data_IF_995057960179
#
_entry.id   IF_995057960179
#
_cell.length_a   1.000
_cell.length_b   1.000
_cell.length_c   1.000
_cell.angle_alpha   90.00
_cell.angle_beta   90.00
_cell.angle_gamma   90.00
#
_symmetry.space_group_name_H-M   'P 1'
#
loop_
_entity.id
_entity.type
_entity.pdbx_description
1 polymer ?
#
# COMPACT_ATOMS: atom_id res chain seq x y z
N UNK A 1 6.22 6.95 21.72
CA UNK A 1 6.63 5.61 21.91
C UNK A 1 8.15 5.61 21.56
N UNK A 2 8.94 5.25 22.04
CA UNK A 2 10.40 5.53 21.89
C UNK A 2 10.82 4.96 20.64
N UNK A 3 11.34 5.27 19.50
CA UNK A 3 11.78 4.29 18.18
C UNK A 3 13.39 4.20 18.63
N UNK A 4 13.67 4.43 19.51
CA UNK A 4 15.24 4.27 19.39
C UNK A 4 15.66 2.44 20.01
N UNK A 5 14.58 2.38 20.75
CA UNK A 5 14.58 1.38 21.50
C UNK A 5 14.12 -0.23 20.44
N UNK A 6 13.54 0.84 18.94
CA UNK A 6 13.46 -0.83 18.32
C UNK A 6 14.63 -1.17 16.60
N UNK A 7 14.84 -2.38 17.51
CA UNK A 7 16.21 -2.84 16.89
C UNK A 7 15.15 -3.44 15.51
N UNK A 8 15.87 -3.19 14.62
CA UNK A 8 15.76 -4.23 13.11
C UNK A 8 16.86 -5.84 13.06
N UNK A 9 16.67 -6.73 13.95
CA UNK A 9 16.94 -8.03 14.05
C UNK A 9 17.62 -8.67 12.98
N UNK A 10 16.51 -8.36 11.99
CA UNK A 10 16.81 -8.66 10.39
C UNK A 10 18.32 -8.56 9.58
N UNK A 11 18.83 -6.96 9.82
CA UNK A 11 19.43 -6.64 9.47
C UNK A 11 21.29 -6.20 10.18
N UNK A 12 21.71 -7.28 9.68
CA UNK A 12 23.46 -7.00 10.24
C UNK A 12 24.25 -7.14 9.21
N UNK A 13 25.37 -6.82 9.84
CA UNK A 13 26.86 -6.91 8.38
C UNK A 13 27.05 -8.48 8.05
N UNK A 14 26.46 -9.22 8.88
CA UNK A 14 26.76 -10.54 8.29
C UNK A 14 25.84 -11.63 7.71
N UNK A 15 24.46 -11.16 7.85
CA UNK A 15 23.41 -11.28 7.11
C UNK A 15 23.40 -10.39 5.66
N UNK A 16 24.14 -9.07 5.41
CA UNK A 16 24.72 -8.47 4.39
C UNK A 16 25.39 -9.19 3.73
N UNK A 17 26.40 -9.53 4.30
CA UNK A 17 27.80 -10.09 3.86
C UNK A 17 27.11 -11.62 3.32
N UNK A 18 26.55 -12.43 4.06
CA UNK A 18 25.75 -13.53 3.55
C UNK A 18 25.44 -13.86 2.41
N UNK A 19 24.28 -13.05 1.96
CA UNK A 19 23.58 -12.20 0.83
C UNK A 19 24.77 -11.93 -0.50
N UNK A 20 24.78 -11.28 -0.11
CA UNK A 20 25.74 -10.44 -1.24
C UNK A 20 26.85 -11.19 -1.77
N UNK A 21 27.70 -12.50 -0.67
CA UNK A 21 28.62 -13.20 -1.35
C UNK A 21 28.01 -14.35 -2.26
N UNK A 22 26.32 -14.24 -1.44
CA UNK A 22 25.93 -15.93 -2.33
C UNK A 22 25.68 -15.38 -4.29
N UNK A 23 24.91 -14.15 -3.65
CA UNK A 23 24.66 -13.49 -5.15
C UNK A 23 26.17 -13.36 -6.45
N UNK A 24 27.20 -12.96 -5.73
CA UNK A 24 27.76 -12.86 -6.27
C UNK A 24 28.95 -13.66 -6.64
N UNK A 25 28.84 -15.06 -5.75
CA UNK A 25 29.43 -16.41 -6.01
C UNK A 25 28.57 -17.15 -7.27
N UNK A 26 27.06 -17.20 -7.36
CA UNK A 26 26.38 -17.07 -7.98
C UNK A 26 26.55 -16.46 -10.26
N UNK A 27 26.48 -15.18 -9.57
CA UNK A 27 26.86 -14.64 -10.88
C UNK A 27 28.37 -14.91 -11.32
N UNK A 28 29.51 -15.02 -10.61
CA UNK A 28 31.00 -16.16 -11.07
C UNK A 28 30.73 -17.28 -11.67
N UNK A 29 30.03 -18.01 -10.85
CA UNK A 29 30.03 -19.58 -11.53
C UNK A 29 29.56 -19.40 -12.69
N UNK A 30 28.82 -18.52 -13.05
CA UNK A 30 27.52 -18.92 -14.11
C UNK A 30 28.61 -18.57 -15.37
N UNK A 31 28.98 -17.34 -15.42
CA UNK A 31 30.19 -16.07 -16.43
C UNK A 31 31.11 -17.26 -16.67
N UNK A 32 31.92 -17.70 -15.17
CA UNK A 32 33.31 -18.35 -15.65
C UNK A 32 33.19 -19.47 -16.45
N UNK A 33 31.63 -20.31 -16.28
CA UNK A 33 31.76 -21.58 -17.03
C UNK A 33 31.21 -21.48 -18.50
N UNK A 34 30.67 -20.41 -18.85
CA UNK A 34 29.58 -20.60 -19.97
C UNK A 34 30.77 -19.50 -21.41
N UNK A 35 31.54 -18.57 -21.23
CA UNK A 35 31.65 -17.66 -22.31
C UNK A 35 33.23 -16.63 -22.00
N UNK A 36 33.54 -17.13 -20.20
CA UNK A 36 34.86 -16.33 -19.60
C UNK A 36 36.52 -16.23 -20.85
N UNK A 37 36.54 -15.18 -21.83
CA UNK A 37 37.58 -15.25 -22.74
C UNK A 37 38.65 -14.55 -21.62
N UNK A 38 40.02 -14.82 -22.57
CA UNK A 38 41.25 -14.48 -21.03
C UNK A 38 41.91 -13.47 -21.92
N UNK A 39 41.76 -12.34 -22.83
CA UNK A 39 41.87 -11.55 -23.41
C UNK A 39 42.01 -10.16 -22.54
N UNK A 40 42.95 -8.98 -22.79
CA UNK A 40 43.00 -8.12 -21.63
C UNK A 40 41.81 -7.39 -21.90
N UNK A 41 41.31 -7.21 -22.79
CA UNK A 41 39.87 -6.39 -23.07
C UNK A 41 39.04 -6.79 -22.31
N UNK A 42 38.84 -8.26 -21.92
CA UNK A 42 37.92 -9.18 -21.30
C UNK A 42 38.62 -8.37 -19.73
N UNK A 43 39.42 -8.21 -19.12
CA UNK A 43 40.13 -7.53 -18.14
C UNK A 43 39.82 -6.78 -17.90
N UNK A 44 39.68 -5.37 -18.65
CA UNK A 44 39.38 -4.54 -18.89
C UNK A 44 37.23 -4.14 -18.79
N UNK A 45 36.59 -4.52 -19.03
CA UNK A 45 35.73 -5.23 -19.01
C UNK A 45 34.92 -5.60 -17.45
N UNK A 46 35.84 -6.53 -17.02
CA UNK A 46 35.49 -7.12 -15.48
C UNK A 46 36.37 -5.95 -14.54
N UNK A 47 36.61 -5.13 -14.87
CA UNK A 47 37.16 -4.01 -14.26
C UNK A 47 35.60 -3.26 -14.13
N UNK A 48 35.44 -2.69 -14.81
CA UNK A 48 34.13 -1.66 -15.17
C UNK A 48 33.35 -2.20 -14.68
N UNK A 49 32.84 -3.40 -14.96
CA UNK A 49 31.88 -4.26 -14.60
C UNK A 49 32.02 -4.16 -12.95
N UNK A 50 33.05 -4.52 -12.59
CA UNK A 50 33.54 -4.56 -11.19
C UNK A 50 32.83 -3.13 -10.54
N UNK A 51 33.27 -2.06 -10.81
CA UNK A 51 33.11 -0.42 -10.34
C UNK A 51 31.31 -0.44 -10.66
N UNK A 52 31.10 -0.74 -11.70
CA UNK A 52 29.38 -0.68 -12.10
C UNK A 52 28.55 -1.31 -10.71
N UNK A 53 29.24 -2.36 -10.46
CA UNK A 53 28.33 -3.23 -9.66
C UNK A 53 28.94 -2.57 -8.13
N UNK A 54 29.60 -2.69 -7.54
CA UNK A 54 30.11 -1.47 -6.50
C UNK A 54 29.46 0.12 -6.46
N UNK A 55 28.87 0.50 -7.63
CA UNK A 55 28.49 1.78 -7.63
C UNK A 55 27.19 1.33 -7.23
N UNK A 56 26.39 0.25 -8.27
CA UNK A 56 25.15 -0.77 -7.85
C UNK A 56 24.53 -0.22 -6.53
N UNK A 57 25.31 -1.71 -5.36
CA UNK A 57 25.75 -1.86 -4.32
C UNK A 57 24.99 -0.16 -3.37
N UNK A 58 26.46 0.39 -3.30
CA UNK A 58 26.25 1.59 -2.40
C UNK A 58 24.34 2.68 -3.01
N UNK A 59 24.09 2.43 -4.21
CA UNK A 59 23.04 2.98 -4.54
C UNK A 59 21.74 2.49 -3.97
N UNK A 60 21.84 1.29 -3.80
CA UNK A 60 20.64 0.86 -3.05
C UNK A 60 20.73 0.72 -1.45
N UNK A 61 21.70 0.96 -0.82
CA UNK A 61 22.42 1.14 0.59
C UNK A 61 21.82 2.64 0.63
N UNK A 62 22.08 3.50 -0.46
CA UNK A 62 21.36 5.03 0.20
C UNK A 62 20.06 4.97 -0.38
N UNK A 63 19.36 4.46 -1.03
CA UNK A 63 18.26 4.23 -0.66
C UNK A 63 17.36 3.97 0.13
N UNK A 64 18.14 2.67 0.80
CA UNK A 64 17.68 2.20 2.10
C UNK A 64 17.90 3.18 3.15
N UNK A 65 18.93 3.47 3.79
CA UNK A 65 19.32 4.67 3.98
C UNK A 65 18.07 5.97 4.39
N UNK A 66 17.86 6.30 3.07
CA UNK A 66 16.27 7.36 2.78
C UNK A 66 15.74 7.08 3.41
N UNK A 67 14.85 5.71 3.13
CA UNK A 67 14.06 5.16 3.32
C UNK A 67 13.54 5.34 4.85
N UNK A 68 14.76 4.58 5.62
CA UNK A 68 14.59 4.56 6.96
C UNK A 68 14.52 5.95 7.89
N UNK A 69 15.47 6.73 7.26
CA UNK A 69 15.12 8.36 7.71
C UNK A 69 14.11 8.88 7.69
N UNK A 70 13.77 8.63 6.59
CA UNK A 70 11.89 9.29 6.25
C UNK A 70 11.25 8.58 6.97
N UNK A 71 10.99 6.64 6.66
CA UNK A 71 9.76 6.35 8.49
C UNK A 71 9.95 6.76 9.42
N UNK A 72 11.28 7.12 9.53
CA UNK A 72 11.72 6.99 10.97
C UNK A 72 11.08 8.96 11.68
N UNK A 73 11.09 9.72 10.62
CA UNK A 73 10.51 10.87 10.44
C UNK A 73 9.24 10.79 10.38
N UNK A 74 8.55 10.11 9.77
CA UNK A 74 6.77 10.19 9.31
C UNK A 74 6.06 9.64 10.07
N UNK A 75 6.75 8.22 11.51
CA UNK A 75 6.12 7.91 12.27
C UNK A 75 6.24 8.69 13.75
N UNK A 76 6.69 10.01 13.67
CA UNK A 76 7.12 10.99 14.68
C UNK A 76 6.00 12.04 14.47
N UNK A 77 6.33 12.39 12.94
CA UNK A 77 5.46 13.71 12.28
C UNK A 77 3.47 13.60 12.16
N UNK A 78 3.46 11.89 11.79
CA UNK A 78 1.90 11.71 11.69
C UNK A 78 1.52 10.93 12.69
N UNK A 79 2.21 11.02 13.80
CA UNK A 79 1.31 10.17 15.17
C UNK A 79 0.69 10.57 15.82
N UNK A 80 -0.61 10.35 15.83
CA UNK A 80 -2.10 10.75 16.19
C UNK A 80 -2.88 11.49 15.07
N UNK A 81 -2.92 10.76 14.40
CA UNK A 81 -3.51 10.88 12.81
C UNK A 81 -3.95 9.08 12.56
N UNK A 82 -5.06 8.69 12.28
CA UNK A 82 -5.35 7.45 11.67
C UNK A 82 -5.69 7.42 10.49
N UNK A 83 -4.44 6.53 9.65
CA UNK A 83 -4.55 6.24 8.09
C UNK A 83 -4.99 5.34 7.88
N UNK A 84 -6.70 4.93 7.05
CA UNK A 84 -6.86 4.17 6.97
C UNK A 84 -7.31 3.70 5.41
N UNK A 85 -6.79 2.79 5.08
CA UNK A 85 -6.49 2.37 3.92
C UNK A 85 -8.53 1.62 3.33
N UNK A 86 -9.12 1.89 2.45
CA UNK A 86 -10.15 1.80 1.95
C UNK A 86 -9.88 1.27 0.34
N UNK A 87 -10.54 0.28 -0.29
CA UNK A 87 -11.07 0.37 -1.82
C UNK A 87 -9.91 -0.59 -2.15
N UNK A 88 -9.84 -0.83 -3.67
CA UNK A 88 -9.15 -1.49 -4.48
C UNK A 88 -8.70 -2.51 -4.38
N UNK A 89 -7.80 -2.20 -3.34
CA UNK A 89 -6.29 -3.25 -2.76
C UNK A 89 -5.53 -2.76 -1.75
N UNK A 90 -3.94 -3.25 -1.43
CA UNK A 90 -3.46 -2.89 -0.27
C UNK A 90 -2.17 -1.60 -0.58
N UNK A 91 -2.28 -1.36 -2.11
CA UNK A 91 -1.65 -0.24 -2.26
C UNK A 91 -1.66 0.72 -1.17
N UNK A 92 -2.54 1.57 -0.80
CA UNK A 92 -2.34 2.42 0.05
C UNK A 92 -2.04 1.93 1.62
N UNK A 93 -2.09 0.89 1.86
CA UNK A 93 -1.52 0.38 3.36
C UNK A 93 -0.01 0.08 2.86
N UNK A 94 0.34 -0.53 1.92
CA UNK A 94 1.73 -1.24 1.87
C UNK A 94 2.22 0.46 1.76
N UNK A 95 2.27 1.39 0.79
CA UNK A 95 2.71 2.29 0.43
C UNK A 95 3.12 3.23 1.86
N UNK A 96 2.14 3.65 2.71
CA UNK A 96 2.17 4.24 3.61
C UNK A 96 2.57 3.79 4.72
N UNK A 97 3.23 2.67 4.79
CA UNK A 97 3.57 1.65 6.34
C UNK A 97 4.71 1.32 6.03
N UNK A 98 5.44 1.27 4.58
CA UNK A 98 6.77 1.17 4.23
C UNK A 98 7.65 2.46 4.03
N UNK A 99 6.76 3.82 4.34
CA UNK A 99 7.82 4.89 4.42
C UNK A 99 7.18 5.27 5.35
N UNK A 100 6.25 4.92 6.52
CA UNK A 100 5.89 5.34 7.95
C UNK A 100 5.13 6.08 8.36
N UNK A 101 4.35 6.32 7.05
CA UNK A 101 2.84 7.38 7.49
C UNK A 101 2.00 6.77 8.37
N UNK A 102 1.82 5.43 7.94
CA UNK A 102 0.93 4.47 8.65
C UNK A 102 2.08 3.66 9.63
N UNK A 103 1.81 3.60 10.71
CA UNK A 103 2.45 2.47 11.69
C UNK A 103 1.88 1.20 11.32
N UNK A 104 3.19 0.38 11.24
CA UNK A 104 3.36 -1.40 11.19
C UNK A 104 2.78 -1.64 12.29
N UNK A 105 2.25 -3.39 12.16
CA UNK A 105 1.40 -4.13 13.26
C UNK A 105 1.90 -4.52 14.58
N UNK A 106 3.66 -4.17 14.16
CA UNK A 106 4.74 -4.57 15.25
C UNK A 106 4.92 -3.66 16.28
N UNK A 107 4.21 -2.01 15.69
CA UNK A 107 4.01 -0.83 16.49
C UNK A 107 2.98 -1.17 17.02
N UNK A 108 1.72 -1.93 16.93
CA UNK A 108 0.58 -2.21 17.46
C UNK A 108 -0.40 -1.60 16.39
N UNK A 109 -0.09 -1.57 15.61
CA UNK A 109 -1.32 -1.36 14.04
C UNK A 109 -2.11 -2.20 13.74
N UNK A 110 -3.32 -1.76 13.66
CA UNK A 110 -4.75 -3.19 13.81
C UNK A 110 -4.89 -2.76 12.39
N UNK A 111 -5.61 -4.00 11.97
CA UNK A 111 -5.67 -4.15 10.42
C UNK A 111 -7.31 -3.55 10.36
N UNK A 112 -7.95 -3.33 9.54
CA UNK A 112 -8.85 -2.86 9.29
C UNK A 112 -9.42 -4.12 8.00
N UNK A 113 -11.00 -3.86 7.92
CA UNK A 113 -11.56 -4.58 6.77
C UNK A 113 -11.26 -4.71 5.46
N UNK A 114 -10.54 -3.71 5.35
CA UNK A 114 -9.94 -3.34 3.68
C UNK A 114 -8.37 -3.61 3.70
N UNK A 115 -8.16 -3.99 4.26
CA UNK A 115 -6.50 -4.54 4.74
C UNK A 115 -6.32 -5.75 4.60
N UNK A 116 -5.21 -6.05 3.39
CA UNK A 116 -5.05 -7.11 2.97
C UNK A 116 -5.87 -8.20 2.55
N UNK A 117 -6.82 -7.62 1.76
CA UNK A 117 -8.21 -7.66 0.39
C UNK A 117 -8.28 -6.75 -0.74
N UNK A 118 -9.25 -7.16 -1.35
CA UNK A 118 -9.46 -6.61 -2.70
C UNK A 118 -11.32 -6.43 -2.34
N UNK A 119 -11.25 -5.00 -2.60
CA UNK A 119 -12.97 -4.51 -2.26
C UNK A 119 -12.75 -3.78 -3.72
N UNK A 120 -13.28 -4.14 -5.07
CA UNK A 120 -14.05 -3.12 -5.89
C UNK A 120 -14.76 -1.89 -5.35
N UNK A 121 -14.73 -0.24 -6.03
CA UNK A 121 -15.13 0.52 -5.42
C UNK A 121 -16.54 0.71 -5.28
N UNK A 122 -17.38 0.16 -6.27
CA UNK A 122 -18.80 -0.31 -6.14
C UNK A 122 -19.01 -1.30 -5.34
N UNK A 123 -18.53 -2.11 -4.89
CA UNK A 123 -18.51 -2.64 -3.51
C UNK A 123 -18.29 -2.01 -2.25
N UNK A 124 -17.36 -1.36 -2.24
CA UNK A 124 -17.19 -0.38 -1.15
C UNK A 124 -18.15 0.02 -0.84
N UNK A 125 -18.57 0.98 -1.97
CA UNK A 125 -19.63 1.47 -1.81
C UNK A 125 -21.29 1.16 -0.93
N UNK A 126 -20.93 -0.10 -1.25
CA UNK A 126 -22.26 -0.66 -1.11
C UNK A 126 -21.81 -1.44 0.30
N UNK A 127 -20.95 -1.88 1.07
CA UNK A 127 -20.67 -2.27 2.27
C UNK A 127 -21.07 -0.66 3.37
N UNK A 128 -20.64 0.44 2.87
CA UNK A 128 -20.69 1.55 3.72
C UNK A 128 -22.12 1.93 3.89
N UNK A 129 -22.95 1.55 2.98
CA UNK A 129 -24.37 1.98 2.66
C UNK A 129 -25.20 1.31 3.41
N UNK A 130 -24.58 -0.04 3.51
CA UNK A 130 -25.41 -1.38 4.53
C UNK A 130 -24.85 -1.94 5.58
N UNK A 131 -23.88 -1.15 6.15
CA UNK A 131 -23.17 -1.60 7.35
C UNK A 131 -22.07 -2.85 7.12
N UNK A 132 -21.98 -3.47 6.45
CA UNK A 132 -21.25 -4.75 5.72
C UNK A 132 -22.10 -5.74 5.97
N UNK A 133 -23.33 -5.77 5.92
CA UNK A 133 -24.39 -6.29 5.87
C UNK A 133 -24.24 -7.43 4.61
N UNK A 134 -24.11 -9.09 5.21
CA UNK A 134 -23.93 -10.08 4.55
C UNK A 134 -22.13 -10.18 3.85
N UNK A 135 -21.70 -9.33 4.52
CA UNK A 135 -19.98 -9.27 3.97
C UNK A 135 -19.08 -10.64 4.65
N UNK A 136 -19.82 -11.41 5.75
CA UNK A 136 -19.05 -12.10 6.46
C UNK A 136 -20.36 -13.53 6.84
N UNK A 137 -20.82 -13.53 5.59
CA UNK A 137 -22.39 -14.38 5.75
C UNK A 137 -21.56 -15.54 4.77
N UNK A 138 -21.95 -16.51 5.55
CA UNK A 138 -21.08 -17.72 4.95
C UNK A 138 -21.91 -18.47 3.94
N UNK A 139 -22.77 -18.07 3.60
CA UNK A 139 -23.58 -18.49 2.16
C UNK A 139 -23.32 -17.54 1.20
N UNK A 140 -22.71 -16.76 1.51
CA UNK A 140 -21.84 -15.77 0.34
C UNK A 140 -20.19 -15.80 -0.02
N UNK A 141 -19.76 -17.14 1.29
CA UNK A 141 -18.33 -17.21 1.18
C UNK A 141 -18.03 -18.33 0.42
N UNK A 142 -17.20 -18.42 -0.25
CA UNK A 142 -16.48 -19.57 -1.13
C UNK A 142 -14.92 -19.05 -1.55
N UNK A 143 -14.51 -20.91 -1.72
CA UNK A 143 -12.92 -20.82 -1.90
C UNK A 143 -12.93 -20.62 -3.12
N UNK A 144 -11.72 -19.87 -3.61
CA UNK A 144 -11.47 -20.07 -4.81
C UNK A 144 -10.13 -20.79 -5.24
N UNK A 145 -10.11 -22.30 -5.10
CA UNK A 145 -9.48 -23.15 -5.60
C UNK A 145 -7.53 -22.24 -6.59
N UNK A 146 -8.40 -21.89 -7.76
CA UNK A 146 -7.56 -21.14 -9.25
C UNK A 146 -6.36 -20.60 -8.16
N UNK A 147 -7.35 -19.57 -7.56
CA UNK A 147 -6.47 -18.25 -6.41
C UNK A 147 -6.16 -19.01 -5.20
N UNK A 148 -6.13 -20.02 -4.58
CA UNK A 148 -6.26 -20.26 -3.27
C UNK A 148 -6.48 -19.31 -2.49
N UNK A 149 -7.95 -18.78 -2.39
CA UNK A 149 -8.45 -17.73 -1.54
C UNK A 149 -9.98 -17.70 -1.10
N UNK A 150 -10.32 -16.94 -0.26
CA UNK A 150 -11.68 -17.04 -0.07
C UNK A 150 -11.98 -15.86 -0.44
N UNK A 151 -13.22 -15.82 -1.76
CA UNK A 151 -13.88 -14.37 -2.08
C UNK A 151 -15.79 -14.64 -1.34
N UNK A 152 -16.50 -13.64 -1.25
CA UNK A 152 -17.83 -13.15 -0.83
C UNK A 152 -18.23 -13.21 -2.36
N UNK A 153 -19.16 -13.56 -2.84
CA UNK A 153 -19.26 -13.22 -4.03
C UNK A 153 -20.78 -13.17 -4.84
N UNK A 154 -21.55 -12.40 -3.39
CA UNK A 154 -22.85 -11.22 -3.02
C UNK A 154 -22.05 -10.04 -3.37
N UNK A 155 -21.28 -9.53 -2.65
CA UNK A 155 -20.92 -8.33 -2.24
C UNK A 155 -19.03 -8.34 -3.42
N UNK A 156 -18.99 -9.34 -4.19
CA UNK A 156 -17.42 -9.20 -5.02
C UNK A 156 -16.39 -8.62 -4.49
N UNK A 157 -16.27 -9.23 -3.42
CA UNK A 157 -15.18 -8.51 -2.36
C UNK A 157 -13.57 -9.97 -2.45
N UNK A 158 -12.42 -10.28 -2.78
CA UNK A 158 -11.69 -11.00 -2.81
C UNK A 158 -11.09 -10.77 -1.28
N UNK A 159 -10.71 -12.05 -0.47
CA UNK A 159 -9.62 -12.20 0.69
C UNK A 159 -8.38 -12.84 0.36
N UNK A 160 -7.60 -11.85 -0.48
CA UNK A 160 -6.42 -12.50 -1.02
C UNK A 160 -5.43 -12.86 -0.29
N UNK A 161 -5.26 -12.35 0.79
CA UNK A 161 -4.11 -12.84 1.63
C UNK A 161 -4.79 -13.82 2.62
N UNK A 162 -6.34 -14.32 2.83
CA UNK A 162 -6.04 -15.49 3.27
C UNK A 162 -5.89 -16.47 2.38
N UNK A 163 -5.16 -16.66 2.66
CA UNK A 163 -4.79 -18.16 1.56
C UNK A 163 -4.82 -19.59 2.16
N UNK A 164 -4.96 -20.23 1.46
CA UNK A 164 -5.38 -22.15 1.70
C UNK A 164 -6.66 -22.53 2.47
N UNK A 165 -7.31 -23.45 2.10
CA UNK A 165 -8.60 -24.10 2.79
C UNK A 165 -8.55 -23.53 4.54
N UNK A 166 -7.35 -23.97 5.17
CA UNK A 166 -7.86 -23.53 6.72
C UNK A 166 -9.23 -22.53 6.81
N UNK A 167 -9.26 -21.85 5.94
CA UNK A 167 -9.96 -20.60 6.47
C UNK A 167 -11.39 -21.39 5.97
N UNK A 168 -11.66 -22.58 5.30
CA UNK A 168 -12.82 -23.09 4.85
C UNK A 168 -13.53 -23.45 6.21
N UNK A 169 -12.68 -23.66 7.19
CA UNK A 169 -13.09 -24.74 8.31
C UNK A 169 -14.42 -23.74 9.19
N UNK A 170 -14.85 -24.94 9.69
CA UNK A 170 -16.07 -24.78 10.45
C UNK A 170 -17.11 -24.07 9.86
N UNK A 171 -17.83 -23.75 8.45
CA UNK A 171 -18.34 -22.91 7.97
C UNK A 171 -17.71 -21.74 7.74
N UNK A 172 -16.34 -21.23 7.80
CA UNK A 172 -15.76 -20.11 7.17
C UNK A 172 -15.45 -19.41 8.93
N UNK A 173 -15.56 -19.82 9.85
CA UNK A 173 -15.51 -19.38 11.36
C UNK A 173 -14.01 -19.16 11.16
N UNK A 174 -12.78 -19.04 10.85
CA UNK A 174 -11.40 -18.62 10.79
C UNK A 174 -11.48 -17.37 9.97
N UNK A 175 -11.80 -17.00 8.92
CA UNK A 175 -12.26 -15.58 8.15
C UNK A 175 -12.98 -14.92 9.12
N UNK A 176 -14.44 -15.30 9.53
CA UNK A 176 -15.53 -14.63 10.40
C UNK A 176 -14.71 -14.27 11.33
N UNK A 177 -13.88 -14.93 12.36
CA UNK A 177 -13.42 -14.27 13.44
C UNK A 177 -12.48 -12.84 12.97
N UNK A 178 -11.44 -13.33 12.53
CA UNK A 178 -10.82 -12.27 11.75
C UNK A 178 -11.27 -11.10 11.43
N UNK A 179 -12.44 -11.07 10.54
CA UNK A 179 -12.66 -10.01 10.06
C UNK A 179 -14.04 -9.21 10.88
N UNK A 180 -14.45 -9.74 11.78
CA UNK A 180 -14.87 -9.58 12.95
C UNK A 180 -14.67 -8.65 13.84
N UNK A 181 -13.27 -9.01 14.21
CA UNK A 181 -11.99 -8.23 14.52
C UNK A 181 -12.33 -6.63 14.13
N UNK A 182 -11.51 -7.10 12.85
CA UNK A 182 -11.03 -6.00 11.97
C UNK A 182 -12.29 -4.96 11.83
N UNK A 183 -13.94 -5.17 11.12
CA UNK A 183 -14.79 -4.79 11.64
C UNK A 183 -14.90 -4.11 12.52
N UNK A 184 -14.75 -4.31 13.76
CA UNK A 184 -15.00 -3.82 15.32
C UNK A 184 -13.79 -2.25 15.14
N UNK A 185 -12.83 -3.13 15.00
CA UNK A 185 -11.65 -2.26 14.99
C UNK A 185 -12.09 -0.85 14.06
N UNK A 186 -12.36 -0.97 12.51
CA UNK A 186 -13.22 0.13 11.81
C UNK A 186 -13.60 0.47 12.35
N UNK A 187 -14.69 -0.02 12.93
CA UNK A 187 -15.88 1.16 13.19
C UNK A 187 -15.58 1.89 14.14
N UNK A 188 -14.81 1.55 15.41
CA UNK A 188 -14.75 1.97 16.38
C UNK A 188 -12.82 3.55 15.84
N UNK A 189 -12.21 3.21 14.76
CA UNK A 189 -11.68 3.81 14.39
C UNK A 189 -12.72 5.30 13.59
N UNK A 190 -13.87 4.66 12.70
CA UNK A 190 -14.25 6.01 12.50
C UNK A 190 -15.60 6.68 13.24
N UNK A 191 -15.66 6.06 14.51
CA UNK A 191 -16.53 6.79 15.51
C UNK A 191 -15.26 7.79 16.12
N UNK A 192 -14.35 7.60 15.84
CA UNK A 192 -13.59 8.23 17.18
C UNK A 192 -13.22 9.76 16.40
N UNK A 193 -13.32 10.72 17.45
CA UNK A 193 -12.93 12.00 17.02
C UNK A 193 -11.14 12.28 16.71
N UNK A 194 -10.24 11.38 16.53
CA UNK A 194 -9.16 11.42 16.17
C UNK A 194 -8.72 11.96 14.73
N UNK A 195 -8.19 12.75 14.23
CA UNK A 195 -8.22 12.63 12.86
C UNK A 195 -7.51 11.95 12.30
N UNK A 196 -8.48 11.27 11.10
CA UNK A 196 -8.80 10.37 10.14
C UNK A 196 -8.14 10.79 8.65
N UNK A 197 -7.16 10.05 8.47
CA UNK A 197 -6.75 10.19 6.50
C UNK A 197 -7.68 8.56 5.77
N UNK A 198 -8.55 9.04 5.25
CA UNK A 198 -9.49 7.63 4.44
C UNK A 198 -8.14 7.51 3.30
N UNK A 199 -7.91 6.74 2.69
CA UNK A 199 -6.60 6.61 1.45
C UNK A 199 -7.52 5.50 0.55
N UNK A 200 -8.22 6.10 -0.35
CA UNK A 200 -8.17 5.31 -1.47
C UNK A 200 -7.59 5.10 -2.63
N UNK A 201 -7.28 3.98 -3.25
CA UNK A 201 -6.46 3.56 -4.33
C UNK A 201 -7.44 3.22 -5.53
N UNK A 202 -7.24 3.88 -6.51
CA UNK A 202 -7.48 3.15 -7.86
C UNK A 202 -6.41 2.87 -8.96
N UNK A 203 -6.43 1.56 -9.38
CA UNK A 203 -5.01 0.96 -10.06
C UNK A 203 -5.51 0.90 -11.38
N UNK A 204 -7.27 1.48 -12.10
CA UNK A 204 -7.29 1.60 -13.08
C UNK A 204 -8.80 2.84 -13.50
N UNK A 205 -8.55 3.50 -13.10
CA UNK A 205 -9.17 5.15 -13.18
C UNK A 205 -9.91 5.04 -14.84
N UNK A 206 -11.12 5.53 -14.40
CA UNK A 206 -12.18 5.62 -15.82
C UNK A 206 -12.44 6.93 -15.28
N UNK A 207 -13.60 7.09 -16.67
CA UNK A 207 -14.34 8.87 -16.44
C UNK A 207 -15.48 8.87 -15.37
N UNK A 208 -15.68 7.79 -14.54
CA UNK A 208 -16.79 7.00 -13.75
C UNK A 208 -16.15 7.21 -12.51
N UNK A 209 -15.15 7.16 -12.45
CA UNK A 209 -14.51 7.21 -11.09
C UNK A 209 -14.35 8.26 -10.07
N UNK A 210 -14.68 9.52 -10.77
CA UNK A 210 -15.01 10.59 -9.80
C UNK A 210 -16.18 10.81 -9.64
N UNK A 211 -17.38 10.14 -10.43
CA UNK A 211 -18.53 10.01 -9.48
C UNK A 211 -18.71 8.99 -8.00
N UNK A 212 -17.50 7.69 -8.71
CA UNK A 212 -17.91 6.77 -7.43
C UNK A 212 -17.13 7.53 -6.10
N UNK A 213 -15.98 7.87 -6.46
CA UNK A 213 -15.53 8.76 -5.19
C UNK A 213 -16.77 9.55 -4.27
N UNK A 214 -17.21 10.03 -5.32
CA UNK A 214 -18.19 11.34 -4.63
C UNK A 214 -19.21 10.00 -4.05
N UNK A 215 -19.66 9.35 -4.55
CA UNK A 215 -21.02 8.14 -4.08
C UNK A 215 -20.15 7.40 -2.66
N UNK A 216 -18.64 7.31 -2.39
CA UNK A 216 -18.21 6.44 -1.25
C UNK A 216 -18.40 7.78 -0.16
N UNK A 217 -17.61 8.62 -0.65
CA UNK A 217 -17.23 9.93 0.17
C UNK A 217 -19.15 10.10 0.85
N UNK A 218 -20.06 10.29 -0.24
CA UNK A 218 -21.44 10.34 0.54
C UNK A 218 -21.84 9.46 1.90
N UNK A 219 -21.33 7.70 1.38
CA UNK A 219 -21.71 6.94 1.90
C UNK A 219 -20.76 7.16 3.57
N UNK A 220 -19.90 7.83 3.21
CA UNK A 220 -19.00 7.81 4.89
C UNK A 220 -19.96 8.80 5.62
N UNK A 221 -20.57 10.13 5.07
CA UNK A 221 -20.81 11.19 5.74
C UNK A 221 -22.43 10.75 5.78
N UNK A 222 -22.96 10.00 5.21
CA UNK A 222 -24.44 9.42 5.40
C UNK A 222 -24.02 8.69 7.24
N UNK A 223 -23.33 8.28 7.58
CA UNK A 223 -22.89 7.07 9.01
C UNK A 223 -22.36 8.06 9.65
N UNK A 224 -21.13 8.35 9.01
CA UNK A 224 -20.57 8.99 10.69
C UNK A 224 -20.23 10.49 10.03
N UNK A 225 -19.68 11.26 11.45
CA UNK A 225 -19.41 12.39 11.41
C UNK A 225 -17.93 12.62 10.85
N UNK A 226 -17.88 13.48 9.85
CA UNK A 226 -17.05 13.85 8.85
C UNK A 226 -16.01 14.85 9.30
N UNK A 227 -15.97 15.48 10.23
CA UNK A 227 -15.06 17.12 10.62
C UNK A 227 -14.01 16.97 11.43
N UNK A 228 -14.15 15.40 11.61
CA UNK A 228 -12.21 14.68 11.65
C UNK A 228 -11.67 13.98 10.82
N UNK A 229 -12.54 13.65 9.29
CA UNK A 229 -12.06 13.32 7.99
C UNK A 229 -11.77 13.61 7.04
N UNK A 230 -10.68 13.77 6.66
CA UNK A 230 -10.04 13.48 4.97
C UNK A 230 -10.21 12.49 4.30
N UNK A 231 -10.57 12.08 3.25
CA UNK A 231 -10.65 11.50 1.81
C UNK A 231 -9.23 11.84 1.14
N UNK A 232 -8.24 10.97 0.86
CA UNK A 232 -7.06 11.12 -0.14
C UNK A 232 -7.26 10.06 -1.20
N UNK A 233 -7.29 10.41 -2.30
CA UNK A 233 -7.94 9.41 -3.91
C UNK A 233 -6.50 9.52 -4.45
N UNK A 234 -5.78 8.46 -4.32
CA UNK A 234 -5.01 8.16 -5.59
C UNK A 234 -5.24 7.50 -6.77
N UNK A 235 -5.23 7.82 -7.98
CA UNK A 235 -5.84 7.64 -9.22
C UNK A 235 -4.48 7.22 -9.86
N UNK A 236 -4.32 5.93 -10.06
CA UNK A 236 -3.02 5.59 -10.88
C UNK A 236 -3.35 4.78 -12.08
N UNK A 237 -2.74 5.84 -13.09
CA UNK A 237 -2.92 5.40 -14.41
C UNK A 237 -1.72 4.50 -15.15
N UNK A 238 -2.26 4.08 -16.38
CA UNK A 238 -1.15 3.17 -17.01
C UNK A 238 0.01 4.06 -17.23
N UNK A 239 1.06 3.53 -17.47
CA UNK A 239 2.10 4.64 -18.43
C UNK A 239 1.52 5.43 -19.65
N UNK A 240 2.13 6.70 -19.67
CA UNK A 240 1.76 7.68 -20.57
C UNK A 240 0.57 7.30 -21.41
N UNK A 241 -0.27 6.75 -20.46
CA UNK A 241 -1.76 6.90 -20.90
C UNK A 241 -2.55 8.35 -20.68
N UNK A 242 -3.25 8.74 -21.39
CA UNK A 242 -4.17 9.84 -21.64
C UNK A 242 -5.17 9.83 -20.03
N UNK A 243 -5.19 11.00 -19.06
CA UNK A 243 -5.93 11.27 -17.90
C UNK A 243 -6.65 11.53 -18.68
N UNK A 244 -8.00 10.83 -18.63
CA UNK A 244 -9.55 11.40 -18.53
C UNK A 244 -9.86 11.65 -17.71
N UNK A 245 -10.34 13.25 -17.89
CA UNK A 245 -11.01 13.95 -16.82
C UNK A 245 -12.13 13.36 -16.27
N UNK A 246 -12.81 12.97 -15.04
CA UNK A 246 -13.42 12.66 -14.15
C UNK A 246 -14.64 13.90 -13.65
N UNK A 247 -15.86 13.28 -13.50
CA UNK A 247 -17.09 14.31 -12.69
C UNK A 247 -15.76 14.88 -11.59
N UNK A 248 -16.28 16.53 -11.40
CA UNK A 248 -16.07 17.39 -10.57
C UNK A 248 -15.87 16.63 -8.84
N UNK A 249 -15.16 16.35 -7.73
CA UNK A 249 -15.50 16.24 -6.78
C UNK A 249 -15.72 17.38 -6.03
N UNK A 250 -17.22 17.51 -5.43
CA UNK A 250 -17.69 18.68 -4.84
C UNK A 250 -17.82 18.38 -3.51
N UNK A 251 -16.65 18.43 -2.76
CA UNK A 251 -15.97 18.49 -0.95
C UNK A 251 -14.84 19.04 -1.13
N UNK A 252 -14.45 19.98 -0.01
CA UNK A 252 -13.03 20.29 0.20
C UNK A 252 -12.51 19.43 1.30
N UNK A 253 -13.05 18.81 1.85
CA UNK A 253 -12.59 17.02 2.45
C UNK A 253 -12.42 16.26 1.37
N UNK A 254 -12.24 15.93 0.10
CA UNK A 254 -11.84 15.03 -0.50
C UNK A 254 -10.43 15.56 -1.63
N UNK A 255 -9.44 15.31 -1.58
CA UNK A 255 -8.52 15.36 -2.16
C UNK A 255 -7.69 14.40 -3.33
N UNK A 256 -7.68 14.27 -4.64
CA UNK A 256 -7.68 13.77 -5.72
C UNK A 256 -5.80 14.11 -5.91
N UNK A 257 -5.36 12.48 -6.94
CA UNK A 257 -4.21 12.92 -7.31
C UNK A 257 -3.78 11.97 -8.68
N UNK A 258 -3.93 12.09 -9.30
CA UNK A 258 -3.74 11.49 -10.45
C UNK A 258 -2.06 11.25 -10.88
N UNK A 259 -1.64 10.35 -11.02
CA UNK A 259 -0.11 9.92 -11.28
C UNK A 259 -0.13 8.68 -12.27
N UNK A 260 0.70 8.99 -13.09
CA UNK A 260 1.12 7.82 -13.82
C UNK A 260 2.04 6.63 -13.02
N UNK A 261 1.75 5.34 -13.57
CA UNK A 261 2.93 4.31 -13.17
C UNK A 261 4.56 4.82 -13.88
N UNK A 262 5.34 4.36 -13.66
CA UNK A 262 6.59 5.30 -13.81
C UNK A 262 6.94 4.60 -15.21
N UNK A 263 6.27 3.39 -15.23
CA UNK A 263 6.92 2.72 -16.64
C UNK A 263 6.14 1.87 -17.12
N UNK A 264 5.91 1.19 -18.39
CA UNK A 264 5.20 0.30 -19.22
C UNK A 264 5.10 -0.90 -18.16
N UNK A 265 4.02 -1.77 -17.76
CA UNK A 265 4.28 -3.24 -16.86
C UNK A 265 4.51 -2.93 -15.55
N UNK A 266 4.78 -1.80 -15.13
CA UNK A 266 5.14 -1.91 -13.77
C UNK A 266 3.80 -2.10 -13.20
N UNK A 267 4.25 -3.28 -11.75
CA UNK A 267 3.65 -3.66 -10.64
C UNK A 267 4.06 -3.45 -9.43
N UNK A 268 3.36 -2.19 -8.93
CA UNK A 268 3.48 -2.11 -7.54
C UNK A 268 3.99 -2.63 -6.09
N UNK A 269 3.94 -4.21 -6.50
CA UNK A 269 3.87 -5.12 -4.96
C UNK A 269 4.93 -6.14 -5.78
N UNK A 270 5.72 -5.82 -6.69
CA UNK A 270 6.76 -6.91 -6.97
C UNK A 270 7.84 -6.34 -6.56
N UNK A 271 8.98 -6.77 -5.86
CA UNK A 271 10.35 -6.18 -6.09
C UNK A 271 11.03 -5.69 -6.56
N UNK A 272 11.05 -6.49 -7.47
CA UNK A 272 11.83 -5.99 -8.90
C UNK A 272 11.29 -4.39 -9.77
N UNK A 273 10.29 -4.04 -9.29
CA UNK A 273 9.91 -3.14 -9.87
C UNK A 273 9.45 -1.83 -8.48
N UNK A 274 9.23 -2.16 -7.57
CA UNK A 274 9.24 -0.81 -6.47
C UNK A 274 10.10 -0.45 -5.76
N UNK A 275 11.69 -1.86 -5.91
CA UNK A 275 12.70 -1.42 -5.42
C UNK A 275 13.60 -1.26 -6.56
N UNK A 276 13.63 -0.21 -7.25
CA UNK A 276 14.32 0.87 -8.15
C UNK A 276 14.43 1.97 -7.91
N UNK A 277 15.14 2.70 -8.55
CA UNK A 277 15.21 4.36 -8.82
C UNK A 277 13.39 4.95 -8.92
N UNK A 278 13.16 4.54 -9.92
CA UNK A 278 11.83 4.51 -10.53
C UNK A 278 10.54 4.54 -9.33
N UNK A 279 10.99 3.50 -9.19
CA UNK A 279 9.80 2.71 -8.59
C UNK A 279 9.66 3.42 -6.99
N UNK A 280 11.20 3.85 -6.54
CA UNK A 280 11.53 4.44 -4.90
C UNK A 280 10.78 6.36 -4.95
N UNK A 281 10.89 6.61 -6.19
CA UNK A 281 10.65 8.23 -6.70
C UNK A 281 9.21 8.08 -6.93
N UNK A 282 8.31 7.38 -7.48
CA UNK A 282 6.91 7.15 -7.69
C UNK A 282 6.67 6.93 -6.55
N UNK A 283 6.98 6.17 -5.79
CA UNK A 283 6.22 6.25 -4.39
C UNK A 283 6.59 7.31 -2.98
N UNK A 284 7.60 7.78 -3.16
CA UNK A 284 7.94 8.86 -2.30
C UNK A 284 6.48 10.37 -3.37
N UNK A 285 6.35 10.45 -4.45
CA UNK A 285 5.44 11.56 -4.82
C UNK A 285 4.34 11.18 -4.43
N UNK A 286 3.60 10.11 -4.42
CA UNK A 286 2.24 9.38 -3.76
C UNK A 286 2.60 9.73 -1.93
N UNK A 287 3.19 9.24 -1.09
CA UNK A 287 3.46 9.59 0.13
C UNK A 287 3.58 11.15 0.33
N UNK A 288 4.24 11.59 -0.33
CA UNK A 288 4.33 13.37 -0.15
C UNK A 288 2.84 13.63 -0.50
N UNK A 289 2.52 13.23 -1.74
CA UNK A 289 1.34 14.00 -1.74
C UNK A 289 -0.05 13.55 -0.52
N UNK A 290 0.00 12.83 0.39
CA UNK A 290 -0.98 12.26 1.48
C UNK A 290 -0.03 12.66 2.68
N UNK A 291 0.64 12.92 2.90
CA UNK A 291 1.46 14.08 3.79
C UNK A 291 1.04 15.24 3.59
N UNK A 292 1.39 16.16 2.71
CA UNK A 292 0.64 17.47 2.40
C UNK A 292 -0.97 17.24 2.75
N UNK A 293 -1.55 16.55 2.15
CA UNK A 293 -2.62 16.44 2.59
C UNK A 293 -3.56 16.36 3.94
N UNK A 294 -3.08 15.41 4.65
CA UNK A 294 -3.16 15.31 5.86
C UNK A 294 -2.74 16.60 7.03
N UNK A 295 -1.49 17.07 6.26
CA UNK A 295 -1.23 18.33 7.01
C UNK A 295 -1.93 19.53 6.83
N UNK A 296 -2.31 19.64 6.07
CA UNK A 296 -3.17 20.68 5.85
C UNK A 296 -4.61 20.44 6.29
N UNK A 297 -5.21 19.41 6.34
CA UNK A 297 -6.28 19.42 7.67
C UNK A 297 -5.90 19.36 8.62
N UNK A 298 -4.90 19.07 9.18
CA UNK A 298 -4.78 19.52 10.54
C UNK A 298 -4.52 20.99 11.02
N UNK A 299 -3.74 21.82 9.85
CA UNK A 299 -4.16 23.20 10.29
C UNK A 299 -5.45 24.05 9.84
N UNK A 300 -6.46 23.21 9.47
CA UNK A 300 -7.70 24.07 8.77
C UNK A 300 -8.29 23.07 9.29
N UNK A 301 -9.08 22.58 10.94
CA UNK A 301 -10.20 21.56 11.29
C UNK A 301 -11.69 22.32 11.17
N UNK A 302 -11.79 23.59 10.67
CA UNK A 302 -13.24 24.04 10.33
C UNK A 302 -13.44 24.54 8.71
N UNK A 303 -13.26 23.33 7.90
CA UNK A 303 -13.70 23.72 6.73
C UNK A 303 -15.19 22.62 7.51
N UNK A 304 -16.03 23.56 7.70
CA UNK A 304 -17.75 23.48 8.03
C UNK A 304 -18.13 24.55 6.80
N UNK A 305 -18.98 24.08 5.93
CA UNK A 305 -19.54 25.05 5.25
C UNK A 305 -20.27 25.78 6.58
N UNK A 306 -20.31 27.54 5.56
CA UNK A 306 -21.43 28.07 6.55
C UNK A 306 -23.08 27.72 5.95
#
# INVERSE_FOLDING_TARGET
MDLNDYRNEKFSNDYVDANLKRSLQHFFALTARESFSVSPADEDVVRDAGDGAAALVRDYFDMMLEQVGERRRNLKDFQGIQFVSIGEDCFSRTILTQWGVKPFAKLGEKSGPFDLSVHPITSTIKLFQTDFEGYLDPENLGFVEKYNFISNHKVKVSFNHETGPTYTEDGFQPLIDIYTRRLKQFRAVMASEAPTVLVFHSRSPTASTGQHITQLWNAVKSRWSVDDKLMVCLRTWPHGAEIIPSATIDDPRVTVMDIHYPREGYVWHLPRYCFTREGFEFERRVVDFVKRAAIQFQRQPSLAPA
#
